data_IF_534944837058
#
_entry.id   IF_534944837058
#
_cell.length_a   1.000
_cell.length_b   1.000
_cell.length_c   1.000
_cell.angle_alpha   90.00
_cell.angle_beta   90.00
_cell.angle_gamma   90.00
#
_symmetry.space_group_name_H-M   'P 1'
#
loop_
_entity.id
_entity.type
_entity.pdbx_description
1 polymer ?
#
# COMPACT_ATOMS: atom_id res chain seq x y z
N UNK A 1 1.29 -16.23 0.45
CA UNK A 1 1.82 -14.70 1.34
C UNK A 1 0.65 -14.31 1.38
N UNK A 2 0.25 -14.77 2.82
CA UNK A 2 -1.58 -14.42 2.92
C UNK A 2 -1.37 -12.54 3.78
N UNK A 3 -0.64 -11.90 3.00
CA UNK A 3 -0.95 -10.46 3.35
C UNK A 3 -2.25 -9.70 2.78
N UNK A 4 -2.82 -9.48 3.89
CA UNK A 4 -4.71 -9.07 3.43
C UNK A 4 -4.29 -7.86 4.23
N UNK A 5 -4.38 -6.65 3.62
CA UNK A 5 -4.54 -5.60 4.16
C UNK A 5 -6.32 -4.87 3.45
N UNK A 6 -6.47 -3.71 4.06
CA UNK A 6 -7.38 -2.90 3.89
C UNK A 6 -7.78 -1.67 4.86
N UNK A 7 -8.53 -0.68 4.00
CA UNK A 7 -9.34 0.47 4.74
C UNK A 7 -10.26 0.30 4.48
N UNK A 8 -10.99 1.36 5.52
CA UNK A 8 -12.73 1.69 5.34
C UNK A 8 -13.24 2.95 5.01
N UNK A 9 -14.31 3.12 5.39
CA UNK A 9 -14.76 4.53 4.91
C UNK A 9 -14.29 5.83 5.57
N UNK A 10 -14.00 5.52 6.87
CA UNK A 10 -13.40 6.21 7.73
C UNK A 10 -12.18 6.60 7.90
N UNK A 11 -11.16 6.13 6.74
CA UNK A 11 -9.82 5.87 6.19
C UNK A 11 -8.91 5.11 7.22
N UNK A 12 -9.65 4.55 8.04
CA UNK A 12 -9.02 3.58 8.95
C UNK A 12 -8.18 2.33 8.50
N UNK A 13 -7.40 1.83 8.61
CA UNK A 13 -6.18 1.00 7.98
C UNK A 13 -5.79 -0.28 9.14
N UNK A 14 -6.47 -1.08 8.14
CA UNK A 14 -6.48 -2.59 9.22
C UNK A 14 -5.41 -3.74 7.89
N UNK A 15 -4.95 -4.53 9.12
CA UNK A 15 -4.21 -5.48 8.14
C UNK A 15 -4.98 -7.29 9.27
N UNK A 16 -4.76 -8.21 8.39
CA UNK A 16 -5.30 -9.53 8.58
C UNK A 16 -4.86 -10.38 9.41
N UNK A 17 -4.76 -10.00 10.66
CA UNK A 17 -3.85 -11.31 11.64
C UNK A 17 -4.16 -12.53 11.19
N UNK A 18 -2.84 -13.14 11.25
CA UNK A 18 -2.90 -14.87 10.99
C UNK A 18 -3.30 -15.48 9.20
N UNK A 19 -4.01 -14.39 8.70
CA UNK A 19 -4.43 -14.88 7.18
C UNK A 19 -2.72 -15.69 6.45
N UNK A 20 -3.11 -16.78 6.60
CA UNK A 20 -1.89 -17.77 5.03
C UNK A 20 -2.94 -18.58 3.90
N UNK A 21 -2.10 -19.34 3.29
CA UNK A 21 -2.72 -19.83 2.27
C UNK A 21 -3.69 -20.93 2.92
N UNK A 22 -3.19 -21.61 3.89
CA UNK A 22 -4.18 -22.74 4.41
C UNK A 22 -5.47 -21.95 5.44
N UNK A 23 -5.20 -20.61 5.74
CA UNK A 23 -6.38 -20.07 6.60
C UNK A 23 -6.51 -18.93 6.09
N UNK A 24 -6.86 -18.47 4.84
CA UNK A 24 -7.14 -17.09 4.18
C UNK A 24 -8.33 -16.40 5.35
N UNK A 25 -8.95 -16.88 5.57
CA UNK A 25 -9.32 -15.64 6.92
C UNK A 25 -8.93 -15.15 7.84
N UNK A 26 -8.07 -16.18 8.71
CA UNK A 26 -6.99 -15.24 9.57
C UNK A 26 -7.33 -15.52 10.69
N UNK A 27 -7.50 -14.92 11.96
CA UNK A 27 -7.66 -14.39 13.38
C UNK A 27 -8.33 -13.35 13.38
N UNK A 28 -8.60 -12.56 12.15
CA UNK A 28 -9.33 -11.11 12.23
C UNK A 28 -8.81 -9.96 11.72
N UNK A 29 -9.43 -8.61 11.97
CA UNK A 29 -8.50 -7.46 11.44
C UNK A 29 -8.01 -6.49 12.65
N UNK A 30 -7.09 -6.44 12.38
CA UNK A 30 -6.25 -5.37 13.31
C UNK A 30 -5.76 -4.24 12.79
N UNK A 31 -6.33 -3.00 13.73
CA UNK A 31 -6.34 -1.62 13.29
C UNK A 31 -4.45 -0.98 13.43
N UNK A 32 -4.01 -0.52 11.88
CA UNK A 32 -3.13 -0.07 11.88
C UNK A 32 -3.27 1.27 11.70
N UNK A 33 -1.28 2.24 12.59
CA UNK A 33 -1.59 3.60 12.53
C UNK A 33 -1.75 4.31 11.04
N UNK A 34 -2.54 5.35 11.29
CA UNK A 34 -2.38 6.47 9.96
C UNK A 34 -3.79 6.26 9.59
N UNK A 35 -4.13 6.96 8.56
CA UNK A 35 -5.23 6.82 7.39
C UNK A 35 -5.43 6.95 5.76
N UNK A 36 -5.85 5.79 5.22
CA UNK A 36 -5.85 5.85 3.87
C UNK A 36 -7.20 5.92 2.91
N UNK A 37 -7.28 5.92 2.05
CA UNK A 37 -8.78 5.93 1.29
C UNK A 37 -8.35 4.91 0.10
N UNK A 38 -6.95 4.38 0.03
CA UNK A 38 -6.42 3.53 -1.28
C UNK A 38 -5.64 2.79 -0.11
N UNK A 39 -5.44 0.97 -0.70
CA UNK A 39 -4.45 0.75 -0.15
C UNK A 39 -4.09 -0.74 -1.00
N UNK A 40 -2.74 -1.03 -1.58
CA UNK A 40 -2.47 -1.96 -2.29
C UNK A 40 -1.42 -2.74 -1.30
N UNK A 41 -0.85 -4.30 -1.14
CA UNK A 41 0.30 -4.56 -0.62
C UNK A 41 1.00 -5.50 -1.87
N UNK A 42 1.95 -5.57 -2.06
CA UNK A 42 2.82 -6.70 -2.44
C UNK A 42 3.18 -8.08 -1.98
N UNK A 43 3.68 -9.20 -3.06
CA UNK A 43 3.72 -10.06 -2.18
C UNK A 43 4.73 -10.57 -1.59
N UNK A 44 5.51 -9.66 -1.36
CA UNK A 44 7.01 -9.24 -0.10
C UNK A 44 6.52 -8.90 1.00
N UNK A 45 4.90 -8.51 1.36
CA UNK A 45 4.02 -7.52 2.37
C UNK A 45 4.43 -6.30 2.24
N UNK A 46 5.16 -6.05 1.56
CA UNK A 46 5.25 -4.01 1.45
C UNK A 46 4.08 -3.13 1.04
N UNK A 47 3.80 -2.28 1.68
CA UNK A 47 2.10 -1.72 1.70
C UNK A 47 2.52 0.02 0.90
N UNK A 48 2.03 0.38 -0.10
CA UNK A 48 1.62 1.28 -0.40
C UNK A 48 0.08 1.85 -0.36
N UNK A 49 -0.06 2.96 0.05
CA UNK A 49 -1.45 3.15 -0.30
C UNK A 49 -1.60 5.39 -0.63
N UNK A 50 -2.65 5.68 -0.92
CA UNK A 50 -2.93 7.18 -0.55
C UNK A 50 -4.14 7.45 0.46
N UNK A 51 -4.03 8.47 0.88
CA UNK A 51 -4.89 9.50 1.98
C UNK A 51 -5.78 10.23 1.03
N UNK A 52 -7.10 10.16 1.85
CA UNK A 52 -7.61 11.21 1.52
C UNK A 52 -7.33 12.88 0.81
N UNK A 53 -6.43 12.87 0.79
CA UNK A 53 -5.63 14.21 0.07
C UNK A 53 -4.95 13.86 -1.04
N UNK A 54 -4.94 12.33 -1.38
CA UNK A 54 -3.78 12.15 -2.48
C UNK A 54 -2.44 11.66 -1.69
N UNK A 55 -2.19 12.29 -1.13
CA UNK A 55 -1.11 12.17 -0.19
C UNK A 55 -0.32 10.95 -0.55
N UNK A 56 0.99 10.21 -0.94
CA UNK A 56 0.93 8.85 -1.18
C UNK A 56 2.05 8.36 -0.11
N UNK A 57 1.63 6.96 0.43
CA UNK A 57 2.81 6.34 1.48
C UNK A 57 2.96 4.99 1.28
N UNK A 58 4.60 4.88 1.98
CA UNK A 58 4.62 3.45 1.95
C UNK A 58 5.52 3.29 3.37
N UNK A 59 4.69 1.87 3.08
CA UNK A 59 5.84 0.74 4.35
C UNK A 59 6.64 -0.21 4.01
N UNK A 60 7.19 -0.65 4.79
CA UNK A 60 7.88 -2.00 4.69
C UNK A 60 7.78 -3.41 5.09
N UNK A 61 6.41 -2.88 5.92
CA UNK A 61 5.51 -4.39 6.50
C UNK A 61 4.28 -3.84 7.24
N UNK A 62 4.17 -4.55 8.25
CA UNK A 62 3.51 -4.74 9.31
C UNK A 62 4.27 -4.35 10.52
N UNK A 63 5.28 -4.28 10.63
CA UNK A 63 6.38 -3.88 11.67
C UNK A 63 7.18 -2.80 11.02
N UNK A 64 6.94 -1.81 10.30
CA UNK A 64 7.66 -0.26 9.60
C UNK A 64 6.40 -0.01 10.08
N UNK A 65 7.02 1.65 10.01
CA UNK A 65 6.03 2.94 9.97
C UNK A 65 5.64 3.12 8.57
N UNK A 66 4.61 4.38 8.31
CA UNK A 66 4.65 4.75 7.18
C UNK A 66 5.50 5.84 6.73
N UNK A 67 6.08 5.80 5.55
CA UNK A 67 7.01 7.05 5.32
C UNK A 67 6.16 7.46 3.68
N UNK A 68 6.53 9.33 4.13
CA UNK A 68 5.31 9.59 3.07
C UNK A 68 6.39 9.89 1.57
N UNK A 69 5.82 10.03 0.07
CA UNK A 69 6.42 8.90 -0.81
C UNK A 69 5.97 10.89 -1.95
N UNK A 70 6.64 11.56 -1.97
CA UNK A 70 5.98 12.98 -2.93
C UNK A 70 5.26 12.43 -4.21
N UNK A 71 5.01 13.25 -4.54
CA UNK A 71 3.27 13.01 -5.63
C UNK A 71 1.72 13.07 -4.91
N UNK A 72 1.12 12.92 -5.65
CA UNK A 72 -0.40 12.83 -5.73
C UNK A 72 -0.95 11.70 -6.53
N UNK A 73 -1.61 10.80 -6.19
CA UNK A 73 -2.45 9.74 -7.01
C UNK A 73 -3.94 9.54 -5.94
N UNK A 74 -4.88 9.88 -6.28
CA UNK A 74 -6.21 9.42 -5.93
C UNK A 74 -6.78 7.44 -6.08
N UNK A 75 -5.58 6.71 -6.54
CA UNK A 75 -5.49 5.05 -6.53
C UNK A 75 -4.03 5.00 -6.43
N UNK A 76 -3.97 3.45 -6.24
CA UNK A 76 -2.53 3.31 -6.84
C UNK A 76 -2.82 1.44 -6.37
N UNK A 77 -1.89 0.92 -7.44
CA UNK A 77 -1.71 -0.62 -6.83
C UNK A 77 -0.14 -0.84 -7.42
N UNK A 78 0.15 -2.13 -6.64
CA UNK A 78 1.31 -2.46 -6.16
C UNK A 78 1.36 -3.89 -7.22
N UNK A 79 1.66 -3.81 -8.05
CA UNK A 79 2.08 -5.07 -9.21
C UNK A 79 3.21 -6.30 -8.65
N UNK A 80 2.81 -7.59 -9.21
CA UNK A 80 4.01 -8.53 -8.95
C UNK A 80 5.39 -8.65 -8.99
N UNK A 81 5.84 -7.75 -9.87
CA UNK A 81 6.93 -7.57 -10.38
C UNK A 81 7.66 -7.01 -9.19
N UNK A 82 6.76 -5.84 -8.06
CA UNK A 82 7.35 -4.66 -7.07
C UNK A 82 6.40 -3.19 -7.83
N UNK A 83 6.28 -3.24 -9.29
CA UNK A 83 6.03 -2.32 -9.78
C UNK A 83 4.86 -1.74 -9.36
N UNK A 84 4.48 -0.32 -9.28
CA UNK A 84 3.99 0.37 -8.13
C UNK A 84 2.94 1.67 -9.95
N UNK A 85 1.95 1.86 -9.72
CA UNK A 85 1.21 2.39 -10.96
C UNK A 85 -0.10 3.21 -10.23
N UNK A 86 -0.25 4.18 -10.66
CA UNK A 86 -1.76 4.80 -10.42
C UNK A 86 -2.10 5.88 -10.90
N UNK A 87 -3.00 6.36 -10.63
CA UNK A 87 -3.52 7.82 -11.34
C UNK A 87 -4.00 8.82 -10.60
N UNK A 88 -3.79 9.93 -11.41
CA UNK A 88 -3.92 11.49 -10.51
C UNK A 88 -5.74 11.68 -10.27
N UNK A 89 -5.61 12.98 -9.53
CA UNK A 89 -6.99 13.19 -9.51
C UNK A 89 -7.74 13.81 -11.14
N UNK A 90 -6.44 14.05 -11.90
CA UNK A 90 -6.86 14.35 -13.57
C UNK A 90 -7.09 13.31 -14.33
N UNK A 91 -6.88 12.23 -14.01
CA UNK A 91 -6.99 10.62 -14.43
C UNK A 91 -5.68 10.43 -15.57
N UNK A 92 -4.39 11.26 -14.63
CA UNK A 92 -3.41 10.66 -15.96
C UNK A 92 -2.28 10.26 -15.01
N UNK A 93 -2.34 8.74 -15.87
CA UNK A 93 -1.41 7.60 -15.05
C UNK A 93 0.22 7.98 -14.99
N UNK A 94 0.31 7.11 -13.86
CA UNK A 94 1.84 6.91 -13.44
C UNK A 94 2.91 5.63 -13.03
N UNK A 95 3.76 5.51 -13.20
CA UNK A 95 4.60 4.66 -13.21
C UNK A 95 5.71 4.92 -12.00
N UNK A 96 5.69 4.65 -11.21
CA UNK A 96 7.08 4.32 -10.10
C UNK A 96 7.94 3.67 -10.42
N UNK A 97 9.49 4.47 -11.04
CA UNK A 97 10.38 4.49 -11.71
C UNK A 97 11.37 3.80 -10.34
N UNK A 98 12.42 2.91 -10.55
CA UNK A 98 13.29 2.26 -10.45
C UNK A 98 13.00 1.61 -9.21
N UNK A 99 11.80 0.95 -8.32
CA UNK A 99 11.68 0.49 -7.46
C UNK A 99 11.89 -0.88 -7.61
N UNK A 100 12.53 -1.56 -6.32
CA UNK A 100 13.61 -2.44 -6.37
C UNK A 100 13.59 -3.31 -4.84
N UNK A 101 14.42 -4.26 -4.76
CA UNK A 101 14.48 -4.78 -3.34
C UNK A 101 15.65 -3.83 -2.45
N UNK A 102 16.28 -3.04 -2.93
CA UNK A 102 17.22 -2.65 -2.28
C UNK A 102 17.07 -0.82 -2.51
N UNK A 103 15.62 -0.61 -3.18
CA UNK A 103 15.03 0.74 -3.33
C UNK A 103 13.95 1.00 -3.61
N UNK A 104 12.77 0.24 -2.12
CA UNK A 104 11.57 0.07 -1.90
C UNK A 104 10.65 1.55 -2.27
N UNK A 105 10.96 2.25 -2.31
CA UNK A 105 10.50 3.44 -3.17
C UNK A 105 10.63 4.12 -4.33
N UNK A 106 11.66 3.60 -5.38
CA UNK A 106 11.90 4.29 -6.00
C UNK A 106 12.44 5.75 -6.41
N UNK A 107 12.27 6.16 -7.28
CA UNK A 107 13.28 7.62 -7.72
C UNK A 107 11.81 8.64 -7.68
N UNK A 108 11.28 8.46 -8.72
CA UNK A 108 9.96 9.44 -9.76
C UNK A 108 8.71 8.85 -10.42
N UNK A 109 7.86 9.15 -10.15
CA UNK A 109 6.72 8.90 -11.16
C UNK A 109 6.72 9.18 -12.60
#
# INVERSE_FOLDING_TARGET
NGHVWGCNAKNEIYHRSGACLDNPMGAGWQKVDGGLKYVSVGPDGRVWGCNAGDEIYYRPGLSGSWTKVGGLLKNLTVCHDGSVVGCNKSDELYVREDVSADKPMGSKW
#
